data_IF_609528241350
#
_entry.id   IF_609528241350
#
_cell.length_a   1.000
_cell.length_b   1.000
_cell.length_c   1.000
_cell.angle_alpha   90.00
_cell.angle_beta   90.00
_cell.angle_gamma   90.00
#
_symmetry.space_group_name_H-M   'P 1'
#
loop_
_entity.id
_entity.type
_entity.pdbx_description
1 polymer ?
#
# COMPACT_ATOMS: atom_id res chain seq x y z
N UNK A 1 71.65 -3.29 29.83
CA UNK A 1 70.94 -2.60 30.24
C UNK A 1 70.13 -1.88 28.36
N UNK A 2 69.15 -2.18 28.69
CA UNK A 2 68.04 -1.71 27.34
C UNK A 2 67.25 -1.46 27.62
N UNK A 3 66.78 0.21 26.91
CA UNK A 3 65.53 1.02 27.51
C UNK A 3 64.57 0.59 26.75
N UNK A 4 63.21 0.72 27.42
CA UNK A 4 61.98 0.41 26.69
C UNK A 4 61.11 1.52 26.55
N UNK A 5 60.49 1.53 24.99
CA UNK A 5 60.35 2.66 24.85
C UNK A 5 58.52 2.97 24.89
N UNK A 6 58.46 3.91 25.54
CA UNK A 6 57.03 3.63 25.91
C UNK A 6 56.27 4.51 24.48
N UNK A 7 55.41 3.86 23.66
CA UNK A 7 55.06 4.30 22.64
C UNK A 7 53.02 4.21 22.59
N UNK A 8 52.42 4.36 23.91
CA UNK A 8 51.34 4.12 23.94
C UNK A 8 50.01 5.04 24.25
N UNK A 9 51.07 6.69 24.51
CA UNK A 9 50.21 7.49 24.81
C UNK A 9 49.66 8.89 23.64
N UNK A 10 50.38 8.23 22.59
CA UNK A 10 50.29 9.87 21.89
C UNK A 10 49.14 9.55 21.15
N UNK A 11 48.05 8.29 21.01
CA UNK A 11 46.52 7.94 20.61
C UNK A 11 45.52 8.03 21.55
N UNK A 12 45.82 8.77 22.48
CA UNK A 12 44.91 9.27 23.52
C UNK A 12 44.36 11.15 23.14
N UNK A 13 45.15 12.01 22.81
CA UNK A 13 45.25 13.22 22.62
C UNK A 13 44.62 13.51 21.44
N UNK A 14 44.65 13.10 20.48
CA UNK A 14 44.25 13.63 18.76
C UNK A 14 42.91 13.75 18.74
N UNK A 15 41.97 13.06 19.55
CA UNK A 15 40.41 13.12 19.50
C UNK A 15 39.54 13.98 20.11
N UNK A 16 40.20 15.02 20.57
CA UNK A 16 39.40 16.26 21.43
C UNK A 16 39.77 17.36 20.51
N UNK A 17 40.09 17.63 19.38
CA UNK A 17 39.85 19.28 18.53
C UNK A 17 38.75 18.95 17.43
N UNK A 18 37.66 18.49 17.63
CA UNK A 18 36.91 19.24 16.59
C UNK A 18 36.27 20.50 16.73
N UNK A 19 37.13 21.54 15.45
CA UNK A 19 36.62 22.50 15.66
C UNK A 19 35.30 23.17 16.12
N UNK A 20 35.00 24.01 16.50
CA UNK A 20 34.10 24.71 16.70
C UNK A 20 33.12 24.98 15.63
N UNK A 21 33.58 25.65 14.62
CA UNK A 21 32.67 25.40 13.60
C UNK A 21 32.38 24.60 12.54
N UNK A 22 33.17 23.37 12.92
CA UNK A 22 32.69 21.98 12.52
C UNK A 22 31.50 21.34 13.17
N UNK A 23 30.85 21.83 14.69
CA UNK A 23 29.65 21.59 15.33
C UNK A 23 28.54 22.52 14.77
N UNK A 24 28.91 23.87 14.49
CA UNK A 24 28.02 24.28 14.03
C UNK A 24 27.44 24.06 13.12
N UNK A 25 28.09 23.86 11.80
CA UNK A 25 27.36 23.47 10.61
C UNK A 25 27.06 22.06 10.55
N UNK A 26 27.50 21.18 11.50
CA UNK A 26 26.41 19.80 11.86
C UNK A 26 25.33 19.99 12.63
N UNK A 27 25.05 20.85 13.43
CA UNK A 27 23.73 20.97 14.26
C UNK A 27 22.97 21.87 13.46
N UNK A 28 23.27 22.39 12.36
CA UNK A 28 22.87 23.01 11.05
C UNK A 28 22.09 22.72 10.11
N UNK A 29 22.69 21.54 9.54
CA UNK A 29 22.54 20.72 8.88
C UNK A 29 21.31 19.48 9.84
N UNK A 30 21.41 19.13 11.24
CA UNK A 30 20.78 18.67 11.99
C UNK A 30 18.91 19.00 12.03
N UNK A 31 19.13 20.19 12.11
CA UNK A 31 18.05 20.91 12.31
C UNK A 31 17.14 21.30 10.61
N UNK A 32 17.83 21.03 9.60
CA UNK A 32 17.49 21.37 8.41
C UNK A 32 16.48 19.68 7.77
N UNK A 33 17.34 19.02 8.63
CA UNK A 33 16.65 17.48 8.70
C UNK A 33 15.47 17.78 9.33
N UNK A 34 15.51 18.00 10.00
CA UNK A 34 14.31 17.93 11.23
C UNK A 34 12.80 18.76 10.87
N UNK A 35 13.25 19.26 9.50
CA UNK A 35 11.78 20.18 9.31
C UNK A 35 11.30 19.75 7.98
N UNK A 36 11.28 18.64 8.09
CA UNK A 36 10.95 17.43 6.73
C UNK A 36 9.70 16.81 7.46
N UNK A 37 8.31 17.80 7.62
CA UNK A 37 6.83 17.18 7.94
C UNK A 37 7.00 15.69 6.53
N UNK A 38 7.03 14.71 7.53
CA UNK A 38 6.12 13.50 6.79
C UNK A 38 4.46 13.17 7.30
N UNK A 39 4.21 13.58 6.56
CA UNK A 39 2.54 13.80 6.61
C UNK A 39 2.57 12.02 6.10
N UNK A 40 1.97 11.23 7.52
CA UNK A 40 1.43 10.07 7.11
C UNK A 40 0.11 10.19 6.27
N UNK A 41 -0.92 9.49 5.20
CA UNK A 41 -2.14 9.47 4.78
C UNK A 41 -3.08 8.68 5.84
N UNK A 42 -3.65 9.80 6.68
CA UNK A 42 -5.13 9.53 7.22
C UNK A 42 -5.68 8.75 6.51
N UNK A 43 -5.83 7.42 6.21
CA UNK A 43 -7.40 6.61 5.23
C UNK A 43 -7.92 6.61 6.56
N UNK A 44 -8.84 7.28 6.69
CA UNK A 44 -10.23 7.10 7.76
C UNK A 44 -10.85 5.47 7.81
N UNK A 45 -11.40 5.39 8.90
CA UNK A 45 -11.92 3.83 8.81
C UNK A 45 -13.29 4.64 8.05
N UNK A 46 -14.38 3.73 7.26
CA UNK A 46 -15.39 4.36 6.56
C UNK A 46 -16.17 2.94 6.30
N UNK A 47 -17.47 3.37 5.69
CA UNK A 47 -17.93 2.00 5.40
C UNK A 47 -17.70 2.01 3.99
N UNK A 48 -18.02 0.60 3.87
CA UNK A 48 -17.40 0.02 1.84
C UNK A 48 -18.39 0.85 1.10
N UNK A 49 -19.90 1.36 1.58
CA UNK A 49 -20.69 1.94 0.83
C UNK A 49 -19.98 3.51 0.53
N UNK A 50 -19.39 4.08 1.37
CA UNK A 50 -18.93 4.93 1.18
C UNK A 50 -17.60 5.94 0.64
N UNK A 51 -16.81 4.46 0.71
CA UNK A 51 -15.82 4.38 -0.58
C UNK A 51 -15.99 4.30 -1.53
N UNK A 52 -17.10 2.88 -1.72
CA UNK A 52 -17.62 3.00 -2.82
C UNK A 52 -17.93 4.27 -3.97
N UNK A 53 -18.63 4.84 -2.88
CA UNK A 53 -19.37 6.30 -3.79
C UNK A 53 -18.28 7.21 -4.24
N UNK A 54 -17.55 7.53 -3.05
CA UNK A 54 -16.51 8.26 -3.34
C UNK A 54 -15.27 7.91 -4.19
N UNK A 55 -15.25 6.33 -4.90
CA UNK A 55 -14.83 5.76 -5.85
C UNK A 55 -15.13 6.35 -7.29
N UNK A 56 -16.85 6.09 -7.23
CA UNK A 56 -17.22 6.73 -8.44
C UNK A 56 -17.35 8.29 -8.92
N UNK A 57 -16.89 8.74 -7.36
CA UNK A 57 -17.21 10.21 -7.99
C UNK A 57 -16.11 10.93 -8.48
N UNK A 58 -14.60 10.13 -7.64
CA UNK A 58 -13.22 10.71 -8.06
C UNK A 58 -12.04 10.12 -8.91
N UNK A 59 -12.83 8.38 -9.55
CA UNK A 59 -11.91 7.99 -10.46
C UNK A 59 -12.32 8.56 -12.03
N UNK A 60 -11.13 8.62 -12.76
CA UNK A 60 -11.69 9.02 -14.08
C UNK A 60 -11.67 7.90 -14.89
N UNK A 61 -11.31 6.01 -14.36
CA UNK A 61 -10.81 5.44 -15.04
C UNK A 61 -11.41 4.62 -13.83
N UNK A 62 -13.08 3.67 -14.09
CA UNK A 62 -13.21 1.99 -13.35
C UNK A 62 -13.49 0.96 -14.07
N UNK A 63 -12.46 -0.07 -14.31
CA UNK A 63 -12.72 -1.05 -14.63
C UNK A 63 -12.27 -2.35 -13.98
N UNK A 64 -12.67 -3.67 -14.66
CA UNK A 64 -12.04 -5.11 -14.25
C UNK A 64 -10.67 -5.12 -15.52
N UNK A 65 -9.28 -5.49 -14.82
CA UNK A 65 -8.42 -5.55 -15.49
C UNK A 65 -7.27 -6.80 -15.15
N UNK A 66 -6.57 -7.29 -16.25
CA UNK A 66 -5.58 -8.41 -16.04
C UNK A 66 -4.38 -7.81 -15.80
N UNK A 67 -3.66 -7.78 -14.75
CA UNK A 67 -2.02 -7.74 -14.45
C UNK A 67 -1.35 -8.58 -15.10
N UNK A 68 -0.63 -7.82 -16.55
CA UNK A 68 0.34 -8.70 -17.08
C UNK A 68 1.64 -9.21 -16.72
N UNK A 69 2.36 -7.82 -16.03
CA UNK A 69 3.41 -7.56 -15.98
C UNK A 69 3.46 -6.49 -14.51
N UNK A 70 4.22 -6.97 -14.20
CA UNK A 70 5.09 -6.35 -12.81
C UNK A 70 6.78 -6.12 -12.51
N UNK A 71 6.67 -4.73 -12.71
CA UNK A 71 8.58 -4.74 -12.28
C UNK A 71 8.42 -3.99 -10.96
N UNK A 72 9.01 -4.82 -10.54
CA UNK A 72 9.40 -4.78 -8.53
C UNK A 72 10.73 -3.67 -8.62
N UNK A 73 11.68 -3.44 -9.64
CA UNK A 73 12.34 -2.79 -9.24
C UNK A 73 12.46 -1.38 -9.94
N UNK A 74 11.21 -1.13 -10.63
CA UNK A 74 10.18 0.36 -11.46
C UNK A 74 9.54 0.64 -10.72
N UNK A 75 8.73 -0.37 -9.65
CA UNK A 75 7.58 0.14 -9.42
C UNK A 75 6.58 0.23 -9.87
N UNK A 76 6.27 -0.51 -11.22
CA UNK A 76 5.56 -0.18 -12.19
C UNK A 76 5.07 -1.45 -12.63
N UNK A 77 3.94 -1.71 -13.23
CA UNK A 77 2.72 -3.00 -13.52
C UNK A 77 2.46 -2.42 -14.87
N UNK A 78 1.73 -3.67 -15.95
CA UNK A 78 1.05 -3.57 -17.13
C UNK A 78 -0.35 -3.87 -16.86
N UNK A 79 -1.43 -3.74 -16.78
CA UNK A 79 -2.66 -3.87 -16.50
C UNK A 79 -3.85 -3.76 -17.91
N UNK A 80 -4.29 -4.89 -18.44
CA UNK A 80 -5.05 -4.72 -19.61
C UNK A 80 -6.82 -4.67 -19.01
N UNK A 81 -6.85 -4.02 -19.88
CA UNK A 81 -8.78 -3.32 -19.53
C UNK A 81 -9.58 -5.03 -20.37
N UNK A 82 -9.94 -5.84 -19.52
CA UNK A 82 -10.98 -6.45 -19.50
C UNK A 82 -12.41 -5.99 -19.66
N UNK A 83 -12.99 -5.48 -18.99
CA UNK A 83 -14.36 -4.60 -18.97
C UNK A 83 -14.25 -3.30 -18.53
N UNK A 84 -14.51 -2.22 -19.23
CA UNK A 84 -14.66 -0.90 -18.30
C UNK A 84 -16.47 -1.09 -17.90
N UNK A 85 -15.82 -0.57 -16.33
CA UNK A 85 -17.39 -0.50 -15.92
C UNK A 85 -18.10 0.83 -15.34
N UNK A 86 -17.15 2.17 -15.97
CA UNK A 86 -17.86 3.42 -15.92
C UNK A 86 -17.99 3.81 -17.80
N UNK A 87 -18.18 2.89 -18.67
CA UNK A 87 -17.88 3.33 -20.16
C UNK A 87 -17.00 3.77 -20.77
N UNK A 88 -15.99 4.25 -20.16
CA UNK A 88 -14.69 5.33 -20.87
C UNK A 88 -13.90 4.68 -21.20
N UNK A 89 -13.08 3.46 -20.78
CA UNK A 89 -11.81 3.08 -21.32
C UNK A 89 -12.11 1.59 -22.03
N UNK A 90 -11.29 1.44 -23.13
CA UNK A 90 -11.99 0.85 -23.97
C UNK A 90 -11.17 -0.64 -23.40
N UNK A 91 -11.93 -1.90 -24.16
CA UNK A 91 -11.60 -3.23 -24.13
C UNK A 91 -10.02 -3.55 -24.40
N UNK A 92 -9.26 -4.16 -24.08
CA UNK A 92 -7.81 -4.68 -24.52
C UNK A 92 -7.18 -3.61 -24.84
N UNK A 93 -7.38 -2.37 -24.08
CA UNK A 93 -6.63 -1.42 -23.83
C UNK A 93 -5.14 -1.96 -22.84
N UNK A 94 -4.20 -1.33 -22.90
CA UNK A 94 -2.99 -1.84 -21.93
C UNK A 94 -2.70 -0.62 -21.38
N UNK A 95 -3.00 -0.41 -19.69
CA UNK A 95 -2.24 1.05 -18.86
C UNK A 95 -0.64 0.19 -18.68
N UNK A 96 0.13 1.25 -18.74
CA UNK A 96 1.16 1.43 -17.76
C UNK A 96 0.65 1.90 -16.51
N UNK A 97 0.84 1.51 -15.44
CA UNK A 97 0.33 1.89 -13.93
C UNK A 97 1.81 1.53 -13.19
N UNK A 98 1.76 2.67 -11.96
CA UNK A 98 2.81 2.82 -11.17
C UNK A 98 2.15 2.60 -9.70
N UNK A 99 3.33 1.90 -8.78
CA UNK A 99 3.25 1.89 -7.99
C UNK A 99 3.92 2.75 -7.16
N UNK A 100 2.67 3.79 -6.59
CA UNK A 100 3.70 4.98 -5.85
C UNK A 100 3.71 4.31 -3.99
N UNK A 101 4.43 5.20 -3.61
CA UNK A 101 5.24 4.10 -1.95
C UNK A 101 4.16 4.54 -0.74
N UNK A 102 2.93 5.67 -1.02
CA UNK A 102 2.37 5.81 0.17
C UNK A 102 1.07 5.32 -0.18
N UNK A 103 0.46 4.83 0.20
CA UNK A 103 -0.91 4.59 1.19
C UNK A 103 -2.05 4.56 -0.51
N UNK A 104 -1.70 4.25 -1.51
CA UNK A 104 -2.50 3.92 -2.50
C UNK A 104 -2.53 2.04 -2.55
N UNK A 105 -3.09 1.47 -3.15
CA UNK A 105 -3.24 -0.39 -3.32
C UNK A 105 -2.77 -0.79 -4.04
N UNK A 106 -1.57 -1.53 -3.55
CA UNK A 106 -0.13 -1.68 -4.10
C UNK A 106 -0.96 -3.33 -4.74
N UNK A 107 -0.53 -3.22 -6.66
CA UNK A 107 -0.42 -4.36 -7.31
C UNK A 107 0.64 -4.90 -7.41
N UNK A 108 0.94 -6.55 -6.26
CA UNK A 108 2.31 -7.03 -6.24
C UNK A 108 2.26 -8.56 -6.94
N UNK A 109 0.34 -8.78 -7.28
CA UNK A 109 0.70 -9.58 -8.39
C UNK A 109 -0.49 -9.60 -9.19
N UNK A 110 0.07 -10.86 -10.32
CA UNK A 110 -0.67 -10.65 -11.21
C UNK A 110 -1.61 -11.39 -10.91
N UNK A 111 -3.17 -11.08 -12.07
CA UNK A 111 -4.12 -11.47 -12.31
C UNK A 111 -5.39 -11.00 -12.50
N UNK A 112 -6.64 -11.09 -12.04
CA UNK A 112 -7.77 -10.16 -11.99
C UNK A 112 -7.72 -9.11 -10.84
N UNK A 113 -8.37 -7.62 -11.48
CA UNK A 113 -8.37 -6.98 -10.55
C UNK A 113 -9.46 -5.88 -10.45
N UNK A 114 -10.09 -5.43 -9.97
CA UNK A 114 -10.90 -4.26 -10.15
C UNK A 114 -10.27 -3.24 -9.76
N UNK A 115 -9.85 -1.99 -10.60
CA UNK A 115 -9.37 -0.73 -10.52
C UNK A 115 -10.01 0.47 -10.76
N UNK A 116 -9.80 1.24 -9.54
CA UNK A 116 -10.24 2.57 -9.82
C UNK A 116 -8.91 3.94 -9.56
N UNK A 117 -9.12 4.38 -9.99
CA UNK A 117 -7.74 5.45 -11.05
C UNK A 117 -8.15 6.05 -11.41
N UNK A 118 -7.06 7.38 -11.88
CA UNK A 118 -6.53 8.02 -12.60
C UNK A 118 -5.34 8.25 -13.60
N UNK A 119 -5.18 8.93 -14.16
CA UNK A 119 -4.00 9.26 -15.12
C UNK A 119 -2.59 10.87 -14.45
N UNK A 120 -1.99 10.19 -14.48
CA UNK A 120 -0.90 10.96 -13.53
C UNK A 120 0.45 10.85 -14.40
N UNK A 121 1.01 11.56 -14.78
CA UNK A 121 2.13 11.59 -15.46
C UNK A 121 2.52 10.78 -16.56
N UNK A 122 1.50 10.25 -16.80
CA UNK A 122 1.44 9.16 -18.27
C UNK A 122 1.13 8.21 -17.63
N UNK A 123 1.10 7.66 -15.95
CA UNK A 123 0.80 6.68 -15.60
C UNK A 123 -0.08 6.08 -15.44
N UNK A 124 -0.93 4.98 -15.08
CA UNK A 124 -2.32 4.50 -14.21
C UNK A 124 -2.13 4.65 -13.20
N UNK A 125 -2.47 5.95 -12.35
CA UNK A 125 -2.50 5.87 -10.39
C UNK A 125 -3.61 5.45 -9.95
N UNK A 126 -3.34 4.23 -9.07
CA UNK A 126 -4.40 3.85 -7.99
C UNK A 126 -5.01 4.90 -7.18
N UNK A 127 -6.24 5.46 -6.61
CA UNK A 127 -7.15 6.43 -5.83
C UNK A 127 -6.01 5.73 -4.11
N UNK A 128 -5.65 7.58 -3.77
CA UNK A 128 -5.36 7.29 -2.50
C UNK A 128 -6.12 6.83 -1.50
N UNK A 129 -5.80 6.05 -0.52
CA UNK A 129 -6.68 5.00 0.64
C UNK A 129 -7.92 4.08 -0.57
N UNK A 130 -7.99 3.98 -1.75
CA UNK A 130 -8.59 3.44 -2.30
C UNK A 130 -8.97 2.06 -2.42
N UNK A 131 -10.16 1.12 -3.00
CA UNK A 131 -10.57 0.07 -2.99
C UNK A 131 -10.24 -1.05 -4.17
N UNK A 132 -9.58 -0.58 -4.98
CA UNK A 132 -9.04 -1.21 -6.22
C UNK A 132 -8.10 -3.05 -5.75
N UNK A 133 -8.48 -3.67 -5.98
CA UNK A 133 -7.99 -5.17 -5.56
C UNK A 133 -8.25 -6.34 -6.24
N UNK A 134 -7.17 -7.39 -5.58
CA UNK A 134 -7.17 -8.60 -6.83
C UNK A 134 -8.80 -9.39 -6.59
N UNK A 135 -9.03 -10.23 -7.55
CA UNK A 135 -9.87 -11.23 -6.91
C UNK A 135 -9.46 -11.89 -6.32
N UNK A 136 -8.14 -12.37 -6.03
CA UNK A 136 -7.26 -13.67 -5.40
C UNK A 136 -7.52 -12.86 -4.07
N UNK A 137 -7.70 -11.85 -3.52
CA UNK A 137 -7.80 -11.53 -2.25
C UNK A 137 -8.55 -10.06 -2.12
N UNK A 138 -10.15 -10.09 -2.16
CA UNK A 138 -11.03 -8.92 -2.60
C UNK A 138 -10.90 -8.28 -1.42
N UNK A 139 -10.44 -8.29 -0.29
CA UNK A 139 -10.84 -7.59 1.10
C UNK A 139 -10.09 -6.19 1.63
N UNK A 140 -11.58 -5.23 1.56
CA UNK A 140 -11.27 -4.11 1.70
C UNK A 140 -10.77 -3.49 3.25
N UNK A 141 -11.81 -4.11 4.11
CA UNK A 141 -11.70 -4.16 5.52
C UNK A 141 -11.63 -5.42 6.47
N UNK A 142 -10.87 -5.70 6.35
CA UNK A 142 -10.27 -7.48 7.43
C UNK A 142 -11.21 -6.87 8.59
N UNK A 143 -11.58 -7.93 8.97
CA UNK A 143 -12.45 -8.49 10.84
C UNK A 143 -11.36 -7.87 11.66
N UNK A 144 -11.21 -7.02 12.52
CA UNK A 144 -9.79 -6.76 13.40
C UNK A 144 -10.21 -8.26 14.25
N UNK A 145 -8.83 -9.42 14.91
CA UNK A 145 -8.72 -9.97 15.50
C UNK A 145 -10.16 -9.93 16.97
N UNK A 146 -10.44 -11.02 17.44
CA UNK A 146 -11.48 -11.09 18.46
C UNK A 146 -10.78 -10.49 19.87
N UNK A 147 -11.16 -9.65 20.65
CA UNK A 147 -10.27 -9.62 21.86
C UNK A 147 -10.09 -10.98 22.37
N UNK A 148 -8.48 -11.00 23.10
CA UNK A 148 -8.87 -12.41 24.06
C UNK A 148 -9.71 -11.82 25.25
N UNK A 149 -10.16 -13.43 25.41
CA UNK A 149 -11.00 -13.09 26.70
C UNK A 149 -9.99 -13.63 27.66
N UNK A 150 -10.55 -12.23 28.84
CA UNK A 150 -9.53 -12.77 30.24
C UNK A 150 -9.68 -14.17 30.63
N UNK A 151 -10.49 -15.13 30.69
CA UNK A 151 -10.23 -16.80 31.09
C UNK A 151 -10.27 -17.45 29.93
N UNK A 152 -9.79 -16.78 28.80
CA UNK A 152 -9.31 -18.05 27.60
C UNK A 152 -7.86 -18.89 28.55
N UNK A 153 -7.83 -19.98 27.81
CA UNK A 153 -6.94 -20.86 28.19
C UNK A 153 -5.90 -20.54 26.87
N UNK A 154 -4.58 -20.42 27.11
CA UNK A 154 -4.02 -19.63 26.07
C UNK A 154 -3.75 -20.71 24.95
N UNK A 155 -4.33 -20.50 23.47
CA UNK A 155 -4.26 -21.65 22.42
C UNK A 155 -3.26 -21.95 22.26
N UNK A 156 -2.89 -23.11 21.74
CA UNK A 156 -2.14 -23.58 21.11
C UNK A 156 -1.40 -22.92 19.66
N UNK A 157 -0.11 -22.96 19.35
CA UNK A 157 0.42 -22.40 18.15
C UNK A 157 -0.48 -22.96 17.30
N UNK A 158 -0.54 -24.50 16.63
CA UNK A 158 -1.18 -25.07 16.02
C UNK A 158 -3.26 -24.26 15.71
N UNK A 159 -3.96 -24.49 17.12
CA UNK A 159 -4.91 -23.73 17.24
C UNK A 159 -5.12 -22.42 16.41
N UNK A 160 -4.12 -21.37 17.36
CA UNK A 160 -4.12 -20.39 16.19
C UNK A 160 -3.72 -20.08 15.12
N UNK A 161 -3.15 -20.64 14.16
CA UNK A 161 -2.52 -20.87 13.02
C UNK A 161 -4.09 -21.19 12.39
N UNK A 162 -4.82 -22.44 12.78
CA UNK A 162 -6.39 -22.92 12.09
C UNK A 162 -7.14 -21.49 12.13
N UNK A 163 -7.16 -21.22 13.40
CA UNK A 163 -8.28 -20.15 13.27
C UNK A 163 -7.93 -18.83 12.41
N UNK A 164 -6.58 -18.68 12.37
CA UNK A 164 -6.40 -17.45 11.66
C UNK A 164 -6.88 -17.71 10.32
N UNK A 165 -6.29 -19.06 9.66
CA UNK A 165 -6.36 -19.72 8.41
C UNK A 165 -8.29 -19.30 8.08
N UNK A 166 -9.22 -19.78 8.90
CA UNK A 166 -10.13 -19.93 8.88
C UNK A 166 -11.21 -18.27 9.02
N UNK A 167 -10.48 -17.67 9.53
CA UNK A 167 -10.84 -16.04 9.84
C UNK A 167 -10.51 -15.61 7.85
N UNK A 168 -9.66 -16.08 7.60
CA UNK A 168 -8.90 -15.27 6.28
C UNK A 168 -9.44 -15.87 5.06
N UNK A 169 -10.15 -17.33 4.90
CA UNK A 169 -10.89 -17.56 4.46
C UNK A 169 -12.45 -17.35 4.52
N UNK A 170 -12.80 -16.86 5.51
CA UNK A 170 -14.26 -15.74 5.51
C UNK A 170 -14.23 -14.86 5.44
N UNK A 171 -13.16 -14.00 5.56
CA UNK A 171 -12.74 -12.76 5.08
C UNK A 171 -12.23 -12.53 3.47
N UNK A 172 -12.01 -13.45 2.84
CA UNK A 172 -12.07 -13.94 1.33
C UNK A 172 -13.41 -14.09 0.49
N UNK A 173 -14.02 -14.86 1.64
CA UNK A 173 -15.22 -15.20 0.78
C UNK A 173 -16.73 -14.05 0.76
N UNK A 174 -16.45 -13.43 1.89
CA UNK A 174 -17.09 -12.21 2.22
C UNK A 174 -16.50 -11.19 1.20
N UNK A 175 -15.09 -10.92 1.28
CA UNK A 175 -15.13 -9.70 0.03
C UNK A 175 -15.34 -10.05 -1.67
N UNK A 176 -15.05 -11.40 -1.80
CA UNK A 176 -15.23 -11.69 -2.59
C UNK A 176 -17.03 -11.96 -3.38
N UNK A 177 -17.74 -11.93 -2.45
CA UNK A 177 -19.64 -11.14 -2.47
C UNK A 177 -19.95 -10.12 -2.08
N UNK A 178 -19.05 -9.26 -1.39
CA UNK A 178 -19.41 -7.77 -1.80
C UNK A 178 -18.41 -7.41 -2.78
N UNK A 179 -17.47 -7.75 -3.57
CA UNK A 179 -16.82 -7.11 -5.25
C UNK A 179 -17.89 -7.31 -6.20
N UNK A 180 -18.10 -8.58 -5.88
CA UNK A 180 -19.29 -9.05 -6.98
C UNK A 180 -20.82 -8.44 -7.27
N UNK A 181 -21.25 -8.24 -5.82
CA UNK A 181 -22.52 -7.25 -5.53
C UNK A 181 -21.80 -5.87 -5.83
N UNK A 182 -20.65 -4.96 -5.55
CA UNK A 182 -19.97 -3.74 -6.33
C UNK A 182 -20.22 -3.95 -7.60
N UNK A 183 -19.32 -4.94 -8.63
CA UNK A 183 -19.63 -4.89 -10.13
C UNK A 183 -20.99 -4.62 -10.71
N UNK A 184 -21.86 -5.46 -10.37
CA UNK A 184 -22.97 -5.43 -10.73
C UNK A 184 -23.76 -4.25 -10.68
N UNK A 185 -23.72 -3.48 -10.01
CA UNK A 185 -24.18 -2.23 -9.14
C UNK A 185 -23.29 -1.28 -10.52
N UNK A 186 -21.91 -1.15 -10.64
CA UNK A 186 -21.37 -0.71 -10.94
C UNK A 186 -21.93 -0.51 -12.92
N UNK A 187 -21.67 -2.00 -13.53
CA UNK A 187 -22.80 -2.10 -14.65
C UNK A 187 -23.66 -1.78 -15.23
N UNK A 188 -25.00 -1.58 -13.63
CA UNK A 188 -26.02 -1.38 -13.64
C UNK A 188 -25.72 0.28 -14.25
N UNK A 189 -25.28 1.05 -13.71
CA UNK A 189 -24.95 2.72 -13.63
C UNK A 189 -24.02 2.80 -14.71
N UNK A 190 -23.34 2.08 -15.52
CA UNK A 190 -22.46 2.06 -16.63
C UNK A 190 -23.72 2.05 -17.84
N UNK A 191 -24.47 0.80 -17.59
CA UNK A 191 -25.62 0.79 -18.61
C UNK A 191 -26.73 1.89 -18.92
N UNK A 192 -26.78 2.64 -17.91
CA UNK A 192 -27.62 3.64 -17.22
C UNK A 192 -27.27 5.04 -18.47
N UNK A 193 -26.25 4.71 -18.46
CA UNK A 193 -25.23 5.94 -19.08
C UNK A 193 -25.60 6.14 -20.31
N UNK A 194 -25.84 4.46 -21.23
CA UNK A 194 -25.76 4.53 -22.72
C UNK A 194 -27.39 4.48 -23.30
#
# INVERSE_FOLDING_TARGET
MIPQRNHSRDRYQQAEKMDYTQKTILISFILIFLSVKMFPCTCGLSRLSDKQKWEMENSECIFIGEVLEIDSANHTYKVKVVESLDGGDEVENIYLGKNWTSCTPYIGKKGKWIIYGYMEEGFLRLNLCGISRSFNYPVVNPAPPPFPQLNEKPKSKIERKNQSKKRRSKDIEKGLTELNAEIDVLRKVRDKKK
#
